data_IF_214410040144
#
_entry.id   IF_214410040144
#
_cell.length_a   1.000
_cell.length_b   1.000
_cell.length_c   1.000
_cell.angle_alpha   90.00
_cell.angle_beta   90.00
_cell.angle_gamma   90.00
#
_symmetry.space_group_name_H-M   'P 1'
#
loop_
_entity.id
_entity.type
_entity.pdbx_description
1 polymer ?
#
# COMPACT_ATOMS: atom_id res chain seq x y z
N UNK A 1 -21.26 -13.91 11.91
CA UNK A 1 -21.53 -14.62 10.18
C UNK A 1 -22.67 -14.86 9.90
N UNK A 2 -23.05 -13.54 9.05
CA UNK A 2 -24.38 -13.66 8.17
C UNK A 2 -24.46 -14.52 6.96
N UNK A 3 -25.22 -15.63 6.99
CA UNK A 3 -24.96 -16.68 5.83
C UNK A 3 -25.39 -15.60 4.45
N UNK A 4 -23.78 -15.84 3.73
CA UNK A 4 -24.55 -15.85 2.24
C UNK A 4 -25.75 -15.48 1.47
N UNK A 5 -26.00 -14.54 1.24
CA UNK A 5 -27.22 -14.28 0.43
C UNK A 5 -27.19 -14.66 -1.23
N UNK A 6 -27.57 -15.20 -2.08
CA UNK A 6 -27.90 -15.29 -3.32
C UNK A 6 -29.33 -15.16 -3.88
N UNK A 7 -28.97 -14.00 -5.05
CA UNK A 7 -30.36 -13.88 -5.57
C UNK A 7 -30.09 -12.97 -7.05
N UNK A 8 -30.45 -14.22 -8.34
CA UNK A 8 -31.06 -13.87 -9.57
C UNK A 8 -30.80 -12.38 -9.86
N UNK A 9 -31.46 -11.54 -8.99
CA UNK A 9 -31.45 -9.96 -9.44
C UNK A 9 -31.11 -9.01 -8.67
N UNK A 10 -29.95 -8.52 -8.88
CA UNK A 10 -29.33 -7.82 -8.14
C UNK A 10 -30.16 -6.47 -7.23
N UNK A 11 -31.01 -6.00 -7.62
CA UNK A 11 -31.81 -5.04 -7.05
C UNK A 11 -32.65 -5.57 -5.59
N UNK A 12 -32.26 -6.64 -5.41
CA UNK A 12 -33.07 -7.69 -4.39
C UNK A 12 -32.05 -7.20 -3.67
N UNK A 13 -30.57 -7.77 -3.61
CA UNK A 13 -29.34 -7.26 -3.15
C UNK A 13 -29.42 -6.22 -2.76
N UNK A 14 -29.21 -5.45 -3.58
CA UNK A 14 -29.38 -3.43 -3.48
C UNK A 14 -30.60 -3.06 -2.13
N UNK A 15 -31.56 -3.55 -2.23
CA UNK A 15 -32.75 -3.61 -1.49
C UNK A 15 -32.42 -3.96 -0.27
N UNK A 16 -31.73 -4.97 0.05
CA UNK A 16 -30.96 -5.79 1.48
C UNK A 16 -30.38 -4.80 1.59
N UNK A 17 -29.23 -4.59 1.13
CA UNK A 17 -28.09 -3.35 1.77
C UNK A 17 -28.54 -2.25 2.35
N UNK A 18 -29.96 -1.61 1.39
CA UNK A 18 -30.15 -0.70 2.29
C UNK A 18 -31.16 -1.17 3.00
N UNK A 19 -31.41 -2.07 3.96
CA UNK A 19 -32.28 -2.16 4.69
C UNK A 19 -31.31 -2.94 6.31
N UNK A 20 -30.83 -3.74 5.64
CA UNK A 20 -29.64 -4.13 6.81
C UNK A 20 -28.23 -3.71 7.10
N UNK A 21 -27.43 -2.64 6.37
CA UNK A 21 -26.86 -1.60 6.47
C UNK A 21 -27.21 -0.20 5.99
N UNK A 22 -27.90 0.26 6.33
CA UNK A 22 -28.48 1.64 5.76
C UNK A 22 -27.70 2.90 5.70
N UNK A 23 -26.34 2.87 6.25
CA UNK A 23 -25.20 3.62 6.20
C UNK A 23 -24.21 3.54 5.05
N UNK A 24 -24.50 2.13 4.47
CA UNK A 24 -23.31 1.58 3.30
C UNK A 24 -23.38 3.19 2.16
N UNK A 25 -22.29 2.61 1.65
CA UNK A 25 -21.66 3.66 1.11
C UNK A 25 -21.33 3.07 -0.24
N UNK A 26 -21.55 3.15 -1.89
CA UNK A 26 -21.14 2.11 -2.76
C UNK A 26 -20.13 3.00 -2.75
N UNK A 27 -18.61 2.14 -3.19
CA UNK A 27 -17.65 2.68 -3.81
C UNK A 27 -17.45 2.83 -4.79
N UNK A 28 -17.85 3.73 -5.91
CA UNK A 28 -18.33 4.00 -7.00
C UNK A 28 -17.10 4.04 -8.27
N UNK A 29 -15.85 4.21 -7.27
CA UNK A 29 -14.56 4.59 -8.09
C UNK A 29 -14.10 3.05 -8.24
N UNK A 30 -14.13 2.63 -6.76
CA UNK A 30 -13.10 1.01 -6.78
C UNK A 30 -14.49 -0.27 -7.42
N UNK A 31 -15.48 0.17 -7.54
CA UNK A 31 -16.62 -0.13 -8.44
C UNK A 31 -16.11 -0.83 -10.03
N UNK A 32 -15.94 0.76 -10.47
CA UNK A 32 -15.55 0.80 -11.70
C UNK A 32 -14.29 0.02 -12.04
N UNK A 33 -13.36 -0.06 -11.24
CA UNK A 33 -12.03 -0.58 -11.93
C UNK A 33 -12.28 -2.30 -11.50
N UNK A 34 -13.21 -2.70 -10.69
CA UNK A 34 -13.72 -4.31 -10.55
C UNK A 34 -14.18 -4.95 -11.64
N UNK A 35 -14.79 -3.95 -12.62
CA UNK A 35 -16.05 -4.34 -13.35
C UNK A 35 -17.67 -4.45 -12.88
N UNK A 36 -17.90 -3.15 -12.74
CA UNK A 36 -19.27 -3.04 -12.15
C UNK A 36 -20.88 -3.94 -12.68
N UNK A 37 -20.19 -4.71 -14.06
CA UNK A 37 -21.56 -5.47 -14.68
C UNK A 37 -21.28 -6.96 -13.50
N UNK A 38 -20.73 -7.15 -13.00
CA UNK A 38 -20.02 -8.01 -12.24
C UNK A 38 -19.83 -8.23 -10.57
N UNK A 39 -18.97 -7.16 -10.25
CA UNK A 39 -18.64 -7.16 -8.90
C UNK A 39 -19.02 -5.32 -8.62
N UNK A 40 -19.37 -5.59 -7.41
CA UNK A 40 -19.87 -3.98 -6.38
C UNK A 40 -19.68 -3.94 -5.21
N UNK A 41 -19.38 -3.33 -4.82
CA UNK A 41 -18.50 -2.48 -3.62
C UNK A 41 -18.80 -1.49 -2.54
N UNK A 42 -19.69 -2.13 -0.95
CA UNK A 42 -19.75 -1.03 -0.31
C UNK A 42 -19.41 -1.05 0.87
N UNK A 43 -19.09 0.70 1.71
CA UNK A 43 -18.44 0.40 2.97
C UNK A 43 -19.30 0.98 3.99
N UNK A 44 -19.84 0.11 5.23
CA UNK A 44 -20.69 0.45 6.15
C UNK A 44 -19.46 0.31 7.51
N UNK A 45 -19.31 1.64 7.82
CA UNK A 45 -18.35 1.39 9.34
C UNK A 45 -17.70 0.55 8.92
N UNK A 46 -17.11 -0.20 9.91
CA UNK A 46 -15.66 -1.22 9.79
C UNK A 46 -16.23 -2.54 8.95
N UNK A 47 -16.99 -2.63 8.30
CA UNK A 47 -17.37 -3.55 7.02
C UNK A 47 -17.18 -3.46 5.84
N UNK A 48 -17.14 -4.22 4.99
CA UNK A 48 -17.27 -4.39 3.65
C UNK A 48 -18.22 -5.36 3.35
N UNK A 49 -18.84 -4.91 2.25
CA UNK A 49 -19.85 -5.56 1.07
C UNK A 49 -19.53 -5.87 0.08
N UNK A 50 -19.66 -6.97 -0.77
CA UNK A 50 -19.33 -7.40 -1.73
C UNK A 50 -20.37 -7.98 -2.33
N UNK A 51 -21.08 -7.54 -3.43
CA UNK A 51 -21.88 -8.19 -4.48
C UNK A 51 -21.37 -8.49 -5.66
N UNK A 52 -21.01 -9.99 -6.11
CA UNK A 52 -20.52 -10.33 -7.23
C UNK A 52 -21.07 -11.46 -7.71
N UNK A 53 -20.98 -11.32 -9.39
CA UNK A 53 -21.20 -12.87 -9.86
C UNK A 53 -20.07 -13.20 -11.13
N UNK A 54 -19.74 -14.55 -11.32
CA UNK A 54 -19.15 -15.51 -12.39
C UNK A 54 -19.84 -14.61 -13.80
N UNK A 55 -18.60 -14.40 -14.66
CA UNK A 55 -19.00 -14.53 -15.84
C UNK A 55 -19.88 -15.65 -16.52
N UNK A 56 -21.02 -15.34 -16.74
CA UNK A 56 -21.92 -16.10 -17.42
C UNK A 56 -22.86 -17.33 -16.83
N UNK A 57 -22.63 -16.23 -15.29
CA UNK A 57 -23.74 -16.99 -14.31
C UNK A 57 -24.97 -15.99 -13.98
N UNK A 58 -26.15 -16.62 -13.78
CA UNK A 58 -27.11 -15.67 -13.41
C UNK A 58 -27.66 -14.88 -11.85
N UNK A 59 -26.57 -15.99 -11.15
CA UNK A 59 -27.31 -15.62 -9.57
C UNK A 59 -25.27 -14.33 -8.88
N UNK A 60 -26.47 -13.52 -8.44
CA UNK A 60 -25.75 -12.71 -7.67
C UNK A 60 -25.68 -13.33 -6.01
N UNK A 61 -24.10 -13.01 -5.77
CA UNK A 61 -23.61 -13.43 -4.44
C UNK A 61 -23.36 -12.26 -3.75
N UNK A 62 -24.32 -12.05 -2.42
CA UNK A 62 -23.42 -11.19 -1.34
C UNK A 62 -22.76 -11.68 0.04
N UNK A 63 -21.45 -11.08 -0.15
CA UNK A 63 -20.40 -11.26 1.15
C UNK A 63 -20.22 -10.00 1.80
N UNK A 64 -20.34 -10.29 3.45
CA UNK A 64 -19.89 -9.44 4.27
C UNK A 64 -18.54 -9.72 4.94
N UNK A 65 -17.50 -8.94 5.23
CA UNK A 65 -15.95 -9.10 5.80
C UNK A 65 -15.79 -7.76 6.46
N UNK A 66 -14.86 -7.58 7.50
CA UNK A 66 -14.32 -6.91 7.97
C UNK A 66 -13.60 -5.88 6.57
N UNK A 67 -12.99 -4.19 6.91
CA UNK A 67 -12.50 -3.67 6.02
C UNK A 67 -10.96 -4.38 6.34
N UNK A 68 -10.45 -4.62 7.58
CA UNK A 68 -9.00 -5.03 7.67
C UNK A 68 -9.24 -6.35 7.00
N UNK A 69 -9.56 -6.96 6.79
CA UNK A 69 -9.81 -8.65 6.01
C UNK A 69 -9.90 -8.32 4.70
N UNK A 70 -10.41 -7.26 3.89
CA UNK A 70 -11.03 -7.16 2.23
C UNK A 70 -9.91 -6.41 2.00
N UNK A 71 -9.12 -5.54 2.73
CA UNK A 71 -7.66 -4.60 2.08
C UNK A 71 -6.54 -4.94 1.32
N UNK A 72 -6.70 -6.29 1.77
CA UNK A 72 -5.18 -6.87 1.06
C UNK A 72 -5.94 -7.43 0.01
N UNK A 73 -7.38 -7.71 -0.53
CA UNK A 73 -7.41 -8.04 -2.34
C UNK A 73 -8.25 -7.02 -2.24
N UNK A 74 -8.69 -5.14 -1.84
CA UNK A 74 -8.61 -4.35 -2.78
C UNK A 74 -7.56 -3.94 -3.85
N UNK A 75 -6.29 -3.74 -2.73
CA UNK A 75 -5.00 -3.23 -2.60
C UNK A 75 -4.73 -4.16 -3.94
N UNK A 76 -4.93 -5.30 -3.97
CA UNK A 76 -4.64 -6.36 -5.21
C UNK A 76 -5.02 -5.84 -6.57
N UNK A 77 -6.72 -5.68 -6.35
CA UNK A 77 -7.40 -5.25 -7.65
C UNK A 77 -6.85 -3.96 -8.04
N UNK A 78 -6.55 -2.51 -7.45
CA UNK A 78 -6.08 -1.28 -7.88
C UNK A 78 -5.21 -1.64 -8.58
N UNK A 79 -4.30 -2.36 -7.90
CA UNK A 79 -2.57 -2.33 -8.48
C UNK A 79 -2.77 -3.35 -9.65
N UNK A 80 -3.33 -4.30 -9.56
CA UNK A 80 -3.22 -4.65 -10.84
C UNK A 80 -4.17 -4.14 -11.63
N UNK A 81 -4.45 -3.12 -12.01
CA UNK A 81 -5.25 -2.00 -12.58
C UNK A 81 -4.58 -1.14 -12.71
N UNK A 82 -3.18 -0.77 -11.93
CA UNK A 82 -1.80 0.21 -12.07
C UNK A 82 -2.08 1.74 -11.44
N UNK A 83 -3.03 1.68 -10.67
CA UNK A 83 -3.57 3.07 -10.05
C UNK A 83 -2.39 3.50 -9.31
N UNK A 84 -2.35 2.44 -8.00
CA UNK A 84 -0.88 2.95 -7.00
C UNK A 84 0.34 3.23 -7.64
N UNK A 85 0.58 2.76 -8.80
CA UNK A 85 1.70 3.03 -10.11
C UNK A 85 1.62 4.02 -10.50
N UNK A 86 0.57 4.57 -11.17
CA UNK A 86 0.64 6.04 -11.83
C UNK A 86 0.44 7.15 -10.97
N UNK A 87 -0.35 7.16 -9.75
CA UNK A 87 0.17 7.65 -8.97
C UNK A 87 1.29 7.85 -8.00
N UNK A 88 1.86 7.20 -7.86
CA UNK A 88 3.10 7.09 -7.54
C UNK A 88 4.79 7.72 -8.47
N UNK A 89 4.30 7.73 -9.43
CA UNK A 89 4.83 8.55 -10.94
C UNK A 89 3.84 9.94 -11.34
N UNK A 90 4.02 10.99 -11.28
CA UNK A 90 3.06 11.58 -11.63
C UNK A 90 3.47 12.07 -13.14
N UNK A 91 4.61 11.86 -13.44
CA UNK A 91 4.93 11.86 -14.71
C UNK A 91 4.09 10.92 -16.01
N UNK A 92 3.48 9.98 -15.25
CA UNK A 92 3.03 9.15 -16.25
C UNK A 92 1.70 9.63 -16.39
N UNK A 93 1.24 10.96 -16.08
CA UNK A 93 -0.17 11.29 -16.49
C UNK A 93 0.48 12.60 -17.10
N UNK A 94 1.28 13.29 -17.45
CA UNK A 94 2.05 13.94 -18.29
C UNK A 94 2.45 13.60 -19.68
N UNK A 95 1.59 13.83 -20.70
CA UNK A 95 1.58 13.68 -21.95
C UNK A 95 1.31 12.04 -22.13
N UNK A 96 0.22 11.42 -21.80
CA UNK A 96 -0.01 9.75 -22.00
C UNK A 96 -1.35 9.67 -22.26
N UNK A 97 -2.17 8.69 -22.66
CA UNK A 97 -3.84 8.85 -22.97
C UNK A 97 -4.07 8.10 -21.69
N UNK A 98 -3.38 7.88 -20.44
CA UNK A 98 -3.59 8.19 -19.04
C UNK A 98 -3.64 9.64 -18.39
N UNK A 99 -3.64 10.68 -19.13
CA UNK A 99 -4.12 11.80 -18.21
C UNK A 99 -5.49 12.03 -17.76
N UNK A 100 -6.14 11.22 -18.69
CA UNK A 100 -7.89 10.64 -18.54
C UNK A 100 -8.21 10.05 -17.14
N UNK A 101 -7.45 9.46 -17.16
CA UNK A 101 -7.19 8.24 -15.61
C UNK A 101 -6.87 8.88 -14.05
N UNK A 102 -6.34 10.50 -14.05
CA UNK A 102 -6.03 10.68 -12.93
C UNK A 102 -7.27 11.32 -12.06
N UNK A 103 -8.34 11.87 -12.61
CA UNK A 103 -9.28 12.37 -11.67
C UNK A 103 -9.98 11.01 -11.15
N UNK A 104 -10.52 9.88 -12.03
CA UNK A 104 -10.92 8.05 -11.54
C UNK A 104 -9.74 7.96 -10.50
N UNK A 105 -8.66 7.74 -10.62
CA UNK A 105 -7.22 7.17 -9.85
C UNK A 105 -7.66 7.87 -8.77
N UNK A 106 -7.48 9.48 -8.26
CA UNK A 106 -7.74 9.84 -7.11
C UNK A 106 -9.23 10.05 -6.64
N UNK A 107 -10.06 9.69 -7.08
CA UNK A 107 -11.56 9.72 -6.50
C UNK A 107 -11.76 8.24 -6.30
N UNK A 108 -11.16 7.13 -6.89
CA UNK A 108 -10.72 5.45 -5.80
C UNK A 108 -9.48 5.27 -4.87
N UNK A 109 -8.84 6.17 -4.83
CA UNK A 109 -7.44 6.44 -3.76
C UNK A 109 -8.26 7.01 -2.98
N UNK A 110 -8.99 7.62 -2.88
CA UNK A 110 -10.22 8.66 -2.02
C UNK A 110 -10.88 7.71 -1.38
N UNK A 111 -11.60 6.66 -2.12
CA UNK A 111 -12.32 5.71 -1.35
C UNK A 111 -11.39 4.53 -0.50
N UNK A 112 -10.64 4.64 -1.26
CA UNK A 112 -9.25 3.23 -0.74
C UNK A 112 -9.07 3.90 0.72
N UNK A 113 -8.63 4.98 0.28
CA UNK A 113 -8.39 5.73 2.41
C UNK A 113 -9.88 5.48 3.26
N UNK A 114 -11.20 5.39 2.94
CA UNK A 114 -12.19 5.75 3.49
C UNK A 114 -11.71 4.11 4.41
N UNK A 115 -11.85 3.25 3.54
CA UNK A 115 -11.71 1.85 4.13
C UNK A 115 -10.50 1.63 4.78
N UNK A 116 -9.17 2.15 4.36
CA UNK A 116 -8.15 1.97 5.30
C UNK A 116 -8.10 2.77 6.61
N UNK A 117 -8.68 3.86 7.03
CA UNK A 117 -9.38 4.36 8.10
C UNK A 117 -10.95 3.53 8.95
N UNK A 118 -11.14 2.77 8.13
CA UNK A 118 -12.67 2.33 8.59
C UNK A 118 -11.91 0.78 9.13
N UNK A 119 -10.65 -0.13 8.75
CA UNK A 119 -10.30 -1.31 8.74
C UNK A 119 -9.00 -0.77 9.98
N UNK A 120 -8.97 0.53 10.66
CA UNK A 120 -8.15 1.03 11.79
C UNK A 120 -9.10 1.35 12.64
N UNK A 121 -10.17 1.08 12.55
CA UNK A 121 -11.37 1.02 13.40
C UNK A 121 -11.66 2.59 13.65
N UNK A 122 -11.60 3.69 12.79
CA UNK A 122 -12.22 4.82 12.62
C UNK A 122 -13.56 5.19 12.03
N UNK A 123 -14.30 5.69 12.72
CA UNK A 123 -16.04 6.07 12.38
C UNK A 123 -16.93 5.31 12.76
N UNK A 124 -16.73 4.29 13.81
CA UNK A 124 -17.94 3.79 14.73
C UNK A 124 -17.94 4.61 16.33
N UNK A 125 -19.14 3.86 17.20
CA UNK A 125 -19.27 3.94 18.61
C UNK A 125 -18.04 3.88 19.44
N UNK A 126 -17.34 2.62 19.16
CA UNK A 126 -16.44 1.87 20.35
C UNK A 126 -15.03 2.41 19.60
N UNK A 127 -15.10 3.38 18.07
CA UNK A 127 -13.68 3.36 17.71
C UNK A 127 -12.52 4.02 18.25
N UNK A 128 -11.55 3.28 17.84
CA UNK A 128 -10.16 4.09 17.82
C UNK A 128 -10.46 5.91 17.56
N UNK A 129 -9.81 6.55 18.60
CA UNK A 129 -10.14 7.89 19.01
C UNK A 129 -9.18 8.81 17.55
N UNK A 130 -9.31 9.35 17.41
CA UNK A 130 -8.55 10.43 16.20
C UNK A 130 -7.21 9.98 16.00
N UNK A 131 -6.51 9.82 17.83
CA UNK A 131 -5.43 10.02 17.75
C UNK A 131 -4.45 8.81 17.99
N UNK A 132 -5.65 7.88 18.43
CA UNK A 132 -4.79 6.63 18.35
C UNK A 132 -5.02 5.95 16.93
N UNK A 133 -5.51 6.62 15.68
CA UNK A 133 -6.00 6.00 14.34
C UNK A 133 -4.62 6.96 14.16
N UNK A 134 -3.82 8.49 14.40
CA UNK A 134 -2.61 8.70 13.78
C UNK A 134 -1.51 8.00 14.58
N UNK A 135 -1.25 7.67 15.82
CA UNK A 135 -0.43 7.10 16.28
C UNK A 135 -0.28 5.72 15.35
N UNK A 136 -1.19 4.84 14.92
CA UNK A 136 -1.27 3.44 14.13
C UNK A 136 -0.90 3.82 12.73
N UNK A 137 -1.19 5.10 12.07
CA UNK A 137 -1.15 5.95 10.79
C UNK A 137 0.51 6.00 10.84
N UNK A 138 0.97 6.45 11.71
CA UNK A 138 2.98 6.98 12.13
C UNK A 138 3.09 5.64 12.34
N UNK A 139 2.86 4.67 13.33
CA UNK A 139 3.30 3.64 13.08
C UNK A 139 3.71 2.51 11.90
N UNK A 140 2.45 3.06 11.16
CA UNK A 140 2.42 2.01 9.76
C UNK A 140 3.55 3.40 8.85
N UNK A 141 3.75 4.13 8.58
CA UNK A 141 4.98 5.06 8.01
C UNK A 141 6.46 4.94 8.44
N UNK A 142 6.96 4.80 10.10
CA UNK A 142 7.61 4.40 10.29
C UNK A 142 7.91 3.18 9.89
N UNK A 143 7.52 1.98 10.11
CA UNK A 143 8.00 0.76 9.60
C UNK A 143 7.92 0.43 7.67
N UNK A 144 7.15 1.55 7.00
CA UNK A 144 7.47 1.74 5.72
C UNK A 144 8.94 2.58 5.66
N UNK A 145 9.19 3.29 6.18
CA UNK A 145 10.79 3.93 6.28
C UNK A 145 11.81 2.89 6.29
N UNK A 146 11.24 1.89 7.66
CA UNK A 146 12.20 1.36 7.85
C UNK A 146 12.77 0.18 6.42
N UNK A 147 11.92 -0.20 5.79
CA UNK A 147 11.29 -1.20 4.50
C UNK A 147 11.93 -0.54 3.69
N UNK A 148 11.61 0.67 3.11
CA UNK A 148 12.26 1.58 2.01
C UNK A 148 14.22 1.64 2.30
N UNK A 149 14.41 1.68 3.84
CA UNK A 149 16.01 1.73 4.22
C UNK A 149 16.41 0.39 4.07
N UNK A 150 15.50 -1.02 4.22
CA UNK A 150 16.20 -2.14 4.44
C UNK A 150 16.76 -2.64 2.89
N UNK A 151 15.46 -2.22 1.86
CA UNK A 151 15.92 -2.45 0.38
C UNK A 151 16.53 -1.51 0.10
N UNK A 152 16.74 -0.59 0.26
CA UNK A 152 17.51 0.40 -0.44
C UNK A 152 19.69 -0.17 -0.02
N UNK A 153 19.47 -0.19 1.46
CA UNK A 153 20.70 -1.38 1.60
C UNK A 153 20.52 -2.75 1.06
N UNK A 154 19.78 -3.54 0.92
CA UNK A 154 19.67 -4.69 0.47
C UNK A 154 20.33 -4.88 -1.27
N UNK A 155 19.95 -3.27 -2.14
CA UNK A 155 19.96 -3.10 -3.06
C UNK A 155 21.85 -2.60 -3.18
N UNK A 156 22.34 -1.69 -2.14
CA UNK A 156 23.35 -1.32 -2.47
C UNK A 156 24.60 -2.89 -2.08
N UNK A 157 24.16 -3.52 -1.20
CA UNK A 157 24.87 -5.19 -0.91
C UNK A 157 24.53 -5.53 -2.15
N UNK A 158 23.78 -5.69 -2.79
CA UNK A 158 23.60 -6.18 -4.01
C UNK A 158 24.00 -5.86 -4.88
N UNK A 159 24.25 -4.50 -5.21
CA UNK A 159 25.57 -4.02 -6.19
C UNK A 159 26.95 -4.53 -6.02
N UNK A 160 27.04 -4.31 -5.00
CA UNK A 160 28.40 -5.17 -4.39
C UNK A 160 28.84 -6.59 -4.59
N UNK A 161 28.07 -6.99 -4.70
CA UNK A 161 27.91 -8.35 -4.27
C UNK A 161 27.85 -9.20 -5.93
N UNK A 162 27.20 -8.27 -6.61
CA UNK A 162 27.27 -8.78 -7.78
C UNK A 162 28.53 -8.11 -8.79
N UNK A 163 28.75 -7.01 -8.84
CA UNK A 163 29.97 -6.29 -9.44
C UNK A 163 31.35 -6.04 -8.68
N UNK A 164 31.47 -6.21 -7.00
CA UNK A 164 32.74 -5.77 -6.70
C UNK A 164 33.57 -6.95 -6.41
N UNK A 165 33.37 -7.79 -6.12
CA UNK A 165 34.16 -9.18 -6.52
C UNK A 165 34.75 -8.79 -5.34
N UNK A 166 36.87 -8.61 -5.78
CA UNK A 166 37.73 -8.94 -5.22
C UNK A 166 37.72 -7.77 -5.40
N UNK A 167 37.60 -6.97 -5.93
CA UNK A 167 37.50 -4.84 -5.87
C UNK A 167 38.01 -5.02 -7.22
N UNK A 168 38.28 -5.19 -7.96
CA UNK A 168 38.51 -5.02 -9.70
C UNK A 168 38.71 -3.45 -10.14
N UNK A 169 39.48 -3.34 -10.43
CA UNK A 169 39.76 -1.86 -11.02
C UNK A 169 38.55 -1.04 -12.01
N UNK A 170 38.16 0.01 -11.71
CA UNK A 170 36.46 0.41 -12.87
C UNK A 170 35.39 -0.67 -12.58
N UNK A 171 34.90 -1.56 -11.49
CA UNK A 171 33.82 -2.54 -11.75
C UNK A 171 32.85 -1.09 -11.12
N UNK A 172 32.49 -0.19 -10.08
CA UNK A 172 31.75 0.77 -10.19
C UNK A 172 31.32 1.01 -11.76
N UNK A 173 32.14 1.60 -12.84
CA UNK A 173 31.87 1.46 -14.16
C UNK A 173 30.89 0.52 -14.96
N UNK A 174 31.14 -0.62 -14.62
CA UNK A 174 30.06 -1.90 -14.97
C UNK A 174 29.28 -1.76 -14.44
N UNK A 175 29.24 -1.91 -13.29
CA UNK A 175 27.93 -1.64 -12.36
C UNK A 175 26.88 -0.63 -13.13
N UNK A 176 27.22 0.72 -13.21
CA UNK A 176 26.61 1.56 -13.96
C UNK A 176 26.09 1.20 -14.87
N UNK A 177 26.85 0.35 -15.73
CA UNK A 177 26.40 0.28 -16.91
C UNK A 177 25.38 -0.88 -17.45
N UNK A 178 25.97 -2.37 -16.32
CA UNK A 178 25.03 -3.28 -16.63
C UNK A 178 23.74 -2.95 -16.14
N UNK A 179 23.45 -2.44 -15.19
CA UNK A 179 22.26 -1.67 -14.18
C UNK A 179 21.38 -0.15 -14.83
N UNK A 180 22.12 -0.02 -16.25
CA UNK A 180 21.38 1.19 -16.93
C UNK A 180 21.53 2.32 -16.50
N UNK A 181 22.53 2.59 -15.15
CA UNK A 181 22.10 3.91 -14.48
C UNK A 181 23.10 4.64 -14.30
N UNK A 182 23.34 6.26 -14.14
CA UNK A 182 24.28 6.88 -14.12
C UNK A 182 25.25 6.97 -13.32
N UNK A 183 26.67 6.50 -13.39
CA UNK A 183 27.96 6.69 -12.64
C UNK A 183 27.69 7.54 -11.06
N UNK A 184 26.68 8.53 -11.28
CA UNK A 184 26.36 9.40 -9.80
C UNK A 184 25.90 8.79 -9.01
N UNK A 185 24.54 8.52 -9.86
CA UNK A 185 23.30 7.37 -8.62
C UNK A 185 23.77 5.97 -8.38
N UNK A 186 25.25 5.43 -9.16
CA UNK A 186 25.01 4.15 -8.76
C UNK A 186 26.28 4.90 -6.96
N UNK A 187 27.19 6.44 -7.09
CA UNK A 187 27.65 6.70 -6.56
C UNK A 187 27.13 7.01 -4.95
N UNK A 188 25.74 8.01 -5.09
CA UNK A 188 24.58 7.99 -4.11
C UNK A 188 24.32 6.79 -3.52
N UNK A 189 23.84 5.34 -4.23
CA UNK A 189 23.23 4.43 -3.17
C UNK A 189 24.25 3.58 -2.49
N UNK A 190 25.63 3.78 -3.14
CA UNK A 190 26.58 3.08 -2.06
C UNK A 190 27.24 4.28 -1.08
N UNK A 191 27.36 5.82 -0.76
CA UNK A 191 27.58 6.53 -0.26
C UNK A 191 26.35 6.35 0.76
N UNK A 192 24.88 6.42 0.31
CA UNK A 192 23.91 6.50 1.22
C UNK A 192 24.09 5.10 2.53
N UNK A 193 24.30 4.13 1.46
CA UNK A 193 24.16 3.21 2.59
C UNK A 193 25.66 2.91 3.52
N UNK A 194 26.67 3.56 3.31
CA UNK A 194 28.15 3.74 4.28
C UNK A 194 27.82 4.83 5.18
N UNK A 195 26.96 5.93 4.94
CA UNK A 195 26.25 7.09 6.02
C UNK A 195 25.08 6.14 7.11
N UNK A 196 24.57 5.39 6.30
CA UNK A 196 23.70 4.56 7.37
C UNK A 196 24.26 3.74 7.92
N UNK A 197 25.20 3.24 7.64
CA UNK A 197 25.80 1.92 8.60
C UNK A 197 26.63 2.91 9.83
N UNK A 198 27.15 3.81 9.02
CA UNK A 198 27.94 4.86 10.09
C UNK A 198 26.93 5.16 10.89
N UNK A 199 25.73 5.87 10.98
CA UNK A 199 24.68 6.47 11.82
C UNK A 199 24.66 5.54 13.04
N UNK A 200 24.42 3.85 12.13
CA UNK A 200 23.98 2.73 13.46
C UNK A 200 25.04 2.47 13.86
N UNK A 201 25.97 2.41 13.62
CA UNK A 201 27.38 2.60 14.83
C UNK A 201 27.68 3.58 16.01
N UNK A 202 27.49 4.97 15.50
CA UNK A 202 27.36 6.08 16.11
C UNK A 202 26.69 6.11 17.41
N UNK A 203 25.08 5.36 16.92
CA UNK A 203 24.06 5.03 17.87
C UNK A 203 24.41 3.97 18.98
N UNK A 204 24.88 3.13 18.37
CA UNK A 204 25.33 2.14 19.13
C UNK A 204 26.63 1.97 19.92
N UNK A 205 27.37 2.78 19.42
CA UNK A 205 28.96 3.78 20.46
C UNK A 205 27.83 4.52 21.71
N UNK A 206 27.31 5.23 21.26
CA UNK A 206 26.67 6.22 22.42
C UNK A 206 25.62 5.47 23.21
N UNK A 207 24.77 4.19 22.75
CA UNK A 207 24.28 3.64 23.90
C UNK A 207 24.88 2.87 24.83
N UNK A 208 26.09 1.86 24.29
CA UNK A 208 27.08 1.31 25.42
C UNK A 208 28.03 2.31 25.97
N UNK A 209 28.21 3.43 25.77
CA UNK A 209 28.85 4.82 26.88
C UNK A 209 27.44 5.27 27.75
N UNK A 210 26.21 5.13 27.48
CA UNK A 210 25.26 5.46 28.49
C UNK A 210 25.02 4.08 29.88
N UNK A 211 25.24 3.05 28.92
CA UNK A 211 24.80 1.86 29.94
C UNK A 211 25.84 1.46 30.68
N UNK A 212 27.32 1.97 30.46
CA UNK A 212 28.67 1.52 30.95
C UNK A 212 28.93 3.35 31.33
N UNK A 213 28.77 3.95 32.59
CA UNK A 213 29.58 5.45 32.30
C UNK A 213 30.89 5.41 33.17
N UNK A 214 31.30 4.17 33.39
CA UNK A 214 32.71 4.05 33.70
C UNK A 214 34.15 4.04 32.75
N UNK A 215 33.44 3.88 31.24
CA UNK A 215 34.33 3.85 30.59
C UNK A 215 34.65 5.87 30.08
N UNK A 216 34.22 6.79 30.61
CA UNK A 216 34.10 8.33 30.36
C UNK A 216 35.46 8.58 31.41
N UNK A 217 36.41 8.59 31.58
CA UNK A 217 37.19 8.41 32.64
C UNK A 217 38.78 9.11 31.75
#
# INVERSE_FOLDING_TARGET
MLDALTHTDYDVIAAYLAKTAPRARLLEEITAYLDADYHTVWLSGESLWHAWREPGEELWHLDQESAAAALAWLRQQLDGQGVFDRLADPARYAESIEARLLDPDEAAMAEFYDVELAALGAGTTESASPREVDQMIQSKIARARAEVARLASLRAHHVRAAFQGDGARGWKANAARGLAITPVSLGDILADDEARAARRRKVAATADATANPADLT
#
